data_IF_449857278236
#
_entry.id   IF_449857278236
#
_cell.length_a   1.000
_cell.length_b   1.000
_cell.length_c   1.000
_cell.angle_alpha   90.00
_cell.angle_beta   90.00
_cell.angle_gamma   90.00
#
_symmetry.space_group_name_H-M   'P 1'
#
loop_
_entity.id
_entity.type
_entity.pdbx_description
1 polymer ?
#
# COMPACT_ATOMS: atom_id res chain seq x y z
N UNK A 1 -25.20 -31.58 44.15
CA UNK A 1 -23.44 -31.58 44.34
C UNK A 1 -22.58 -30.55 43.56
N UNK A 2 -22.69 -29.47 43.80
CA UNK A 2 -21.74 -28.42 43.52
C UNK A 2 -20.71 -28.01 43.60
N UNK A 3 -19.67 -27.66 42.19
CA UNK A 3 -18.32 -27.07 42.79
C UNK A 3 -18.26 -25.98 42.94
N UNK A 4 -17.22 -25.32 43.63
CA UNK A 4 -17.63 -23.97 44.08
C UNK A 4 -16.86 -23.17 43.14
N UNK A 5 -17.39 -21.78 42.99
CA UNK A 5 -16.82 -20.79 42.11
C UNK A 5 -15.66 -19.83 42.88
N UNK A 6 -14.17 -20.33 42.44
CA UNK A 6 -12.97 -19.19 42.74
C UNK A 6 -12.77 -18.07 41.95
N UNK A 7 -13.00 -16.60 42.80
CA UNK A 7 -12.54 -15.41 41.94
C UNK A 7 -11.29 -15.12 42.18
N UNK A 8 -10.53 -14.56 41.11
CA UNK A 8 -9.33 -14.17 41.57
C UNK A 8 -9.06 -12.65 41.43
N UNK A 9 -8.07 -11.85 42.46
CA UNK A 9 -8.17 -10.44 42.19
C UNK A 9 -7.52 -9.92 41.04
N UNK A 10 -8.27 -8.88 40.70
CA UNK A 10 -7.27 -7.75 39.50
C UNK A 10 -6.32 -7.13 40.36
N UNK A 11 -5.09 -6.94 39.34
CA UNK A 11 -4.09 -5.96 40.49
C UNK A 11 -4.28 -4.78 38.71
N UNK A 12 -4.72 -3.69 39.37
CA UNK A 12 -4.27 -2.39 38.20
C UNK A 12 -2.84 -1.88 38.53
N UNK A 13 -1.89 -1.82 37.56
CA UNK A 13 -0.90 -0.74 37.41
C UNK A 13 -0.98 0.18 36.48
N UNK A 14 -1.48 1.76 36.46
CA UNK A 14 -1.43 2.91 36.30
C UNK A 14 0.34 3.26 36.22
N UNK A 15 0.35 3.38 35.31
CA UNK A 15 1.87 4.34 35.18
C UNK A 15 1.65 5.12 33.98
N UNK A 16 1.55 6.64 34.59
CA UNK A 16 1.59 8.16 33.39
C UNK A 16 3.10 8.72 33.19
N UNK A 17 3.69 8.96 32.30
CA UNK A 17 4.38 10.02 31.73
C UNK A 17 3.88 10.61 30.90
N UNK A 18 4.01 12.10 31.36
CA UNK A 18 3.97 13.32 30.36
C UNK A 18 5.15 13.96 29.92
N UNK A 19 5.35 14.12 28.62
CA UNK A 19 6.40 14.55 28.28
C UNK A 19 6.02 15.45 27.08
N UNK A 20 6.05 16.54 27.69
CA UNK A 20 6.11 17.58 26.09
C UNK A 20 7.49 18.49 25.82
N UNK A 21 7.97 18.39 24.65
CA UNK A 21 8.89 18.99 24.14
C UNK A 21 8.47 20.28 23.13
N UNK A 22 8.31 21.43 22.92
CA UNK A 22 8.19 22.45 22.62
C UNK A 22 9.68 22.64 21.76
N UNK A 23 9.99 22.76 20.31
CA UNK A 23 10.99 22.89 19.62
C UNK A 23 10.14 24.17 18.48
N UNK A 24 10.21 25.25 18.76
CA UNK A 24 9.95 25.98 17.96
C UNK A 24 11.25 26.98 17.21
N UNK A 25 11.32 26.75 15.48
CA UNK A 25 12.39 26.98 15.00
C UNK A 25 11.85 28.19 14.15
N UNK A 26 12.03 29.25 14.95
CA UNK A 26 11.70 30.39 14.15
C UNK A 26 12.49 30.50 12.69
N UNK A 27 11.82 31.12 11.55
CA UNK A 27 12.25 31.18 10.01
C UNK A 27 13.59 32.66 9.99
N UNK A 28 14.60 32.25 9.10
CA UNK A 28 14.90 33.47 8.55
C UNK A 28 15.31 33.85 7.48
N UNK A 29 14.66 34.65 6.75
CA UNK A 29 14.28 35.30 5.06
C UNK A 29 15.95 35.73 4.27
N UNK A 30 16.30 35.58 3.63
CA UNK A 30 17.05 36.01 2.85
C UNK A 30 16.91 36.79 1.53
N UNK A 31 17.19 38.11 1.54
CA UNK A 31 16.90 39.52 0.95
C UNK A 31 17.43 38.96 -0.59
N UNK A 32 15.93 39.04 -1.49
CA UNK A 32 15.80 39.14 -2.74
C UNK A 32 16.37 40.86 -3.39
N UNK A 33 17.54 40.69 -3.80
CA UNK A 33 18.36 41.86 -4.23
C UNK A 33 17.85 41.81 -5.92
N UNK A 34 16.94 43.05 -5.90
CA UNK A 34 16.86 43.38 -7.78
C UNK A 34 18.36 43.97 -8.37
N UNK A 35 18.22 43.49 -9.53
CA UNK A 35 18.57 44.70 -10.77
C UNK A 35 19.88 44.42 -11.39
N UNK A 36 20.51 44.94 -13.12
CA UNK A 36 19.70 45.37 -13.60
C UNK A 36 19.90 44.34 -14.84
N UNK A 37 19.36 45.09 -15.95
CA UNK A 37 19.48 45.39 -17.28
C UNK A 37 20.59 44.72 -18.48
N UNK A 38 20.57 43.75 -19.42
CA UNK A 38 21.13 44.03 -20.58
C UNK A 38 20.44 43.64 -22.26
N UNK A 39 20.77 44.83 -22.89
CA UNK A 39 19.93 44.99 -24.04
C UNK A 39 20.03 43.63 -25.47
N UNK A 40 19.02 43.47 -26.62
CA UNK A 40 19.76 42.39 -27.43
C UNK A 40 20.48 41.88 -28.34
N UNK A 41 21.61 41.15 -28.38
CA UNK A 41 22.50 40.74 -29.38
C UNK A 41 21.86 39.52 -30.16
N UNK A 42 21.78 39.86 -31.63
CA UNK A 42 21.62 38.93 -32.61
C UNK A 42 22.05 37.64 -33.01
N UNK A 43 21.82 36.39 -33.20
CA UNK A 43 22.54 35.70 -33.83
C UNK A 43 23.67 34.79 -33.64
N UNK A 44 23.38 33.18 -33.58
CA UNK A 44 24.18 32.15 -34.28
C UNK A 44 23.37 31.21 -34.14
N UNK A 45 23.24 31.27 -35.64
CA UNK A 45 22.14 29.89 -36.08
C UNK A 45 22.97 28.32 -35.75
N UNK A 46 22.18 27.76 -34.45
CA UNK A 46 22.63 26.94 -34.09
C UNK A 46 21.30 25.64 -35.06
N UNK A 47 22.38 25.18 -35.51
CA UNK A 47 21.67 24.03 -36.71
C UNK A 47 21.07 22.64 -35.53
N UNK A 48 19.72 22.65 -35.88
CA UNK A 48 18.83 21.55 -35.05
C UNK A 48 19.13 20.37 -35.54
N UNK A 49 19.95 19.80 -34.77
CA UNK A 49 19.90 18.20 -34.97
C UNK A 49 18.52 17.77 -34.39
N UNK A 50 17.61 17.06 -35.28
CA UNK A 50 16.34 16.57 -34.74
C UNK A 50 16.60 15.92 -33.42
N UNK A 51 16.07 16.03 -32.03
CA UNK A 51 16.67 15.30 -30.96
C UNK A 51 15.47 14.38 -31.64
N UNK A 52 15.73 12.88 -31.46
CA UNK A 52 14.91 12.11 -31.93
C UNK A 52 14.02 11.67 -30.37
N UNK A 53 12.39 12.22 -30.98
CA UNK A 53 11.49 12.27 -29.78
C UNK A 53 11.56 10.72 -28.95
N UNK A 54 11.59 10.26 -27.89
CA UNK A 54 11.72 8.89 -27.60
C UNK A 54 10.29 8.51 -28.00
N UNK A 55 9.67 7.61 -28.75
CA UNK A 55 8.79 6.64 -28.85
C UNK A 55 8.60 5.98 -27.86
N UNK A 56 7.50 6.30 -27.39
CA UNK A 56 6.48 5.68 -25.73
C UNK A 56 6.44 4.05 -26.40
N UNK A 57 7.85 3.69 -25.40
CA UNK A 57 7.25 1.49 -25.28
C UNK A 57 6.05 1.84 -25.31
N UNK A 58 4.99 1.00 -26.65
CA UNK A 58 3.30 0.28 -26.38
C UNK A 58 3.71 -0.36 -24.89
N UNK A 59 3.11 -0.31 -24.08
CA UNK A 59 2.38 -0.82 -22.46
C UNK A 59 2.09 -1.91 -23.60
N UNK A 60 2.91 -3.21 -22.64
CA UNK A 60 2.00 -4.46 -22.70
C UNK A 60 1.08 -4.94 -22.47
N UNK A 61 0.16 -5.55 -22.81
CA UNK A 61 -1.17 -6.33 -22.37
C UNK A 61 -0.75 -7.15 -21.26
N UNK A 62 -1.20 -6.78 -20.02
CA UNK A 62 -0.62 -7.94 -18.98
C UNK A 62 -1.56 -8.76 -19.36
N UNK A 63 -1.10 -10.24 -19.07
CA UNK A 63 -1.80 -11.32 -19.26
C UNK A 63 -2.00 -12.37 -17.81
N UNK A 64 -3.09 -12.00 -17.35
CA UNK A 64 -4.33 -12.59 -16.13
C UNK A 64 -4.35 -13.97 -15.92
N UNK A 65 -4.46 -15.01 -15.27
CA UNK A 65 -5.51 -16.18 -14.99
C UNK A 65 -6.20 -15.91 -13.58
N UNK A 66 -7.88 -16.28 -13.63
CA UNK A 66 -8.49 -15.92 -12.67
C UNK A 66 -8.49 -16.75 -12.06
N UNK A 67 -8.30 -15.96 -10.31
CA UNK A 67 -8.17 -16.29 -8.88
C UNK A 67 -9.19 -15.99 -8.53
N UNK A 68 -9.92 -17.34 -7.84
CA UNK A 68 -10.75 -16.74 -6.40
C UNK A 68 -10.65 -17.89 -5.45
N UNK A 69 -10.25 -16.97 -3.81
CA UNK A 69 -10.40 -17.63 -2.90
C UNK A 69 -11.11 -16.59 -1.97
N UNK A 70 -11.94 -17.58 -0.92
CA UNK A 70 -12.49 -16.94 0.28
C UNK A 70 -11.64 -15.84 1.23
N UNK A 71 -12.35 -15.36 1.42
CA UNK A 71 -11.39 -13.98 2.28
C UNK A 71 -11.04 -14.15 3.72
N UNK A 72 -11.39 -15.38 4.19
CA UNK A 72 -11.09 -15.93 5.34
C UNK A 72 -9.84 -17.18 4.96
N UNK A 73 -9.71 -17.60 4.02
CA UNK A 73 -8.44 -18.57 3.71
C UNK A 73 -7.36 -17.87 3.57
N UNK A 74 -7.35 -16.55 2.62
CA UNK A 74 -6.95 -15.70 2.07
C UNK A 74 -6.10 -15.03 3.83
N UNK A 75 -6.64 -14.47 4.77
CA UNK A 75 -6.75 -13.71 5.49
C UNK A 75 -7.22 -14.24 6.78
N UNK A 76 -6.61 -14.73 7.88
CA UNK A 76 -7.71 -15.19 8.74
C UNK A 76 -7.80 -14.40 10.31
N UNK A 77 -9.09 -14.32 10.61
CA UNK A 77 -10.21 -13.22 10.85
C UNK A 77 -9.46 -12.65 11.85
N UNK A 78 -8.88 -13.86 12.77
CA UNK A 78 -8.50 -13.88 13.91
C UNK A 78 -7.09 -13.35 14.64
N UNK A 79 -6.43 -13.08 12.99
CA UNK A 79 -4.87 -12.64 13.05
C UNK A 79 -5.06 -11.61 12.44
N UNK A 80 -6.16 -10.77 11.55
CA UNK A 80 -6.32 -9.75 11.62
C UNK A 80 -6.67 -8.66 12.54
N UNK A 81 -7.26 -9.36 13.63
CA UNK A 81 -8.60 -8.41 14.84
C UNK A 81 -6.86 -8.76 15.66
N UNK A 82 -6.39 -9.38 15.52
CA UNK A 82 -5.20 -8.76 16.77
C UNK A 82 -4.02 -8.19 16.14
N UNK A 83 -4.20 -7.67 14.83
CA UNK A 83 -3.16 -6.25 14.25
C UNK A 83 -3.96 -5.39 14.29
N UNK A 84 -5.23 -5.60 13.88
CA UNK A 84 -6.35 -4.20 13.71
C UNK A 84 -7.68 -4.69 14.29
N UNK A 85 -7.77 -4.00 15.78
CA UNK A 85 -9.07 -4.39 16.43
C UNK A 85 -10.39 -3.59 16.20
N UNK A 86 -11.40 -4.49 15.66
CA UNK A 86 -12.98 -4.20 15.73
C UNK A 86 -12.52 -4.16 13.96
N UNK A 87 -11.91 -4.71 12.98
CA UNK A 87 -12.33 -4.54 11.66
C UNK A 87 -13.26 -6.30 11.71
N UNK A 88 -14.36 -5.73 10.79
CA UNK A 88 -15.08 -6.98 10.27
C UNK A 88 -15.06 -6.85 8.92
N UNK A 89 -15.27 -8.33 8.40
CA UNK A 89 -15.05 -8.47 6.93
C UNK A 89 -16.80 -7.92 6.18
N UNK A 90 -16.58 -6.83 5.43
CA UNK A 90 -17.91 -6.04 4.80
C UNK A 90 -18.28 -6.69 2.83
N UNK A 91 -19.25 -6.69 2.90
CA UNK A 91 -19.18 -6.48 1.13
C UNK A 91 -18.45 -5.55 0.49
N UNK A 92 -18.25 -5.61 -0.86
CA UNK A 92 -17.61 -4.94 -1.54
C UNK A 92 -18.02 -3.72 -2.02
N UNK A 93 -19.55 -3.70 -1.98
CA UNK A 93 -20.45 -2.53 -2.60
C UNK A 93 -20.55 -1.77 -1.02
N UNK A 94 -20.44 -2.83 0.53
CA UNK A 94 -21.06 -1.78 1.83
C UNK A 94 -20.03 -1.30 2.17
N UNK A 95 -18.46 -1.44 1.49
CA UNK A 95 -17.50 -1.01 2.42
C UNK A 95 -17.31 0.89 2.08
N UNK A 96 -17.16 1.41 3.25
CA UNK A 96 -17.12 2.86 3.19
C UNK A 96 -15.51 3.43 3.56
N UNK A 97 -15.23 4.65 3.57
CA UNK A 97 -14.17 5.62 4.38
C UNK A 97 -12.82 5.06 3.17
N UNK A 98 -12.30 4.66 2.39
CA UNK A 98 -11.73 4.21 1.06
C UNK A 98 -12.31 5.13 -0.17
N UNK A 99 -12.02 6.29 -0.25
CA UNK A 99 -12.85 7.20 -1.14
C UNK A 99 -12.62 6.40 -2.73
N UNK A 100 -11.09 6.02 -2.97
CA UNK A 100 -10.25 5.30 -3.71
C UNK A 100 -10.07 4.07 -3.81
N UNK A 101 -11.04 2.89 -3.07
CA UNK A 101 -11.08 1.29 -2.67
C UNK A 101 -10.30 0.96 -4.49
N UNK A 102 -10.71 1.41 -5.35
CA UNK A 102 -10.15 1.24 -6.64
C UNK A 102 -8.78 1.93 -7.05
N UNK A 103 -7.85 2.13 -6.31
CA UNK A 103 -6.80 2.18 -6.14
C UNK A 103 -6.05 1.59 -7.42
N UNK A 104 -5.22 2.29 -8.00
CA UNK A 104 -4.92 1.46 -9.35
C UNK A 104 -4.37 0.08 -9.07
N UNK A 105 -3.54 -0.09 -8.48
CA UNK A 105 -3.23 -1.14 -7.94
C UNK A 105 -4.43 -2.61 -7.72
N UNK A 106 -5.37 -2.12 -6.98
CA UNK A 106 -6.70 -3.25 -6.60
C UNK A 106 -7.06 -2.84 -7.54
N UNK A 107 -7.43 -1.69 -8.42
CA UNK A 107 -8.72 -2.06 -10.07
C UNK A 107 -7.69 -2.87 -10.74
N UNK A 108 -6.32 -3.06 -10.73
CA UNK A 108 -5.24 -3.59 -11.69
C UNK A 108 -5.86 -5.53 -11.30
N UNK A 109 -5.73 -5.73 -9.76
CA UNK A 109 -6.61 -6.99 -9.37
C UNK A 109 -7.88 -7.46 -10.03
N UNK A 110 -8.94 -6.00 -9.75
CA UNK A 110 -10.25 -6.77 -10.15
C UNK A 110 -10.29 -6.81 -11.48
N UNK A 111 -9.58 -6.01 -12.33
CA UNK A 111 -9.12 -6.07 -14.16
C UNK A 111 -8.83 -7.71 -14.65
N UNK A 112 -7.86 -8.18 -13.60
CA UNK A 112 -7.78 -9.34 -14.02
C UNK A 112 -8.16 -10.55 -13.28
N UNK A 113 -9.06 -10.40 -13.03
CA UNK A 113 -9.99 -11.29 -12.31
C UNK A 113 -9.77 -11.97 -11.00
N UNK A 114 -9.29 -11.26 -10.20
CA UNK A 114 -8.23 -11.55 -9.09
C UNK A 114 -9.31 -11.35 -7.83
N UNK A 115 -8.85 -11.61 -6.55
CA UNK A 115 -10.21 -11.84 -5.64
C UNK A 115 -9.69 -10.87 -4.70
N UNK A 116 -10.68 -9.73 -4.34
CA UNK A 116 -10.33 -8.20 -3.46
C UNK A 116 -11.33 -9.19 -2.14
N UNK A 117 -10.95 -8.77 -1.02
CA UNK A 117 -11.39 -8.47 0.50
C UNK A 117 -11.15 -7.31 1.14
N UNK A 118 -12.40 -6.61 1.74
CA UNK A 118 -12.24 -5.52 2.62
C UNK A 118 -12.95 -6.29 3.98
N UNK A 119 -12.17 -5.14 4.92
CA UNK A 119 -12.78 -5.32 6.17
C UNK A 119 -12.48 -3.68 6.57
N UNK A 120 -13.47 -3.91 7.57
CA UNK A 120 -13.54 -2.28 7.96
C UNK A 120 -14.45 -2.30 9.63
N UNK A 121 -13.63 -1.16 10.20
CA UNK A 121 -14.00 -0.62 11.36
C UNK A 121 -15.69 0.52 11.65
N UNK A 122 -15.80 0.22 12.78
CA UNK A 122 -17.09 1.74 12.96
C UNK A 122 -16.40 2.83 13.12
N UNK A 123 -15.55 2.98 12.99
CA UNK A 123 -14.93 4.24 12.63
C UNK A 123 -14.51 4.67 10.86
N UNK A 124 -14.96 3.53 10.27
CA UNK A 124 -14.44 3.67 8.69
C UNK A 124 -12.74 3.68 8.28
N UNK A 125 -11.97 3.14 9.00
CA UNK A 125 -11.05 2.42 9.10
C UNK A 125 -11.06 1.19 8.36
N UNK A 126 -10.38 1.11 7.09
CA UNK A 126 -10.19 -0.15 6.35
C UNK A 126 -8.94 -0.84 6.10
N UNK A 127 -8.93 -2.55 5.65
CA UNK A 127 -7.76 -3.07 5.30
C UNK A 127 -8.49 -3.69 4.05
N UNK A 128 -7.89 -3.23 3.21
CA UNK A 128 -8.28 -3.67 1.55
C UNK A 128 -7.46 -4.86 0.96
N UNK A 129 -7.44 -6.15 0.67
CA UNK A 129 -6.11 -7.10 0.00
C UNK A 129 -6.37 -7.45 -1.14
N UNK A 130 -6.05 -7.45 -1.87
CA UNK A 130 -6.76 -7.75 -3.30
C UNK A 130 -5.07 -9.22 -3.47
N UNK A 131 -5.89 -10.15 -4.53
CA UNK A 131 -4.90 -11.03 -5.33
C UNK A 131 -5.03 -11.53 -7.05
N UNK A 132 -4.31 -11.14 -7.54
CA UNK A 132 -4.44 -11.37 -8.80
C UNK A 132 -3.17 -12.90 -9.11
N UNK A 133 -3.63 -13.41 -10.26
CA UNK A 133 -2.48 -14.27 -10.57
C UNK A 133 -2.01 -13.76 -12.18
N UNK A 134 -0.63 -13.79 -12.45
CA UNK A 134 -0.48 -13.33 -13.80
C UNK A 134 0.96 -14.25 -14.38
N UNK A 135 1.44 -13.87 -15.77
CA UNK A 135 2.32 -14.93 -16.22
C UNK A 135 3.82 -14.02 -15.50
N UNK A 136 4.84 -14.47 -16.00
CA UNK A 136 6.20 -14.09 -15.11
C UNK A 136 6.16 -12.35 -16.08
N UNK A 137 6.29 -12.48 -17.51
CA UNK A 137 6.31 -11.59 -18.22
C UNK A 137 5.49 -9.95 -17.42
N UNK A 138 4.48 -10.53 -17.14
CA UNK A 138 3.38 -9.35 -16.82
C UNK A 138 3.84 -8.75 -15.30
N UNK A 139 4.11 -10.07 -14.42
CA UNK A 139 4.99 -10.00 -13.20
C UNK A 139 6.00 -8.66 -13.21
N UNK A 140 6.80 -9.29 -13.85
CA UNK A 140 8.86 -8.27 -14.34
C UNK A 140 7.57 -7.13 -14.87
N UNK A 141 6.67 -6.78 -15.78
CA UNK A 141 6.59 -5.64 -16.12
C UNK A 141 5.78 -4.62 -14.92
N UNK A 142 4.67 -5.15 -14.32
CA UNK A 142 4.41 -4.29 -12.83
C UNK A 142 5.09 -4.11 -11.82
N UNK A 143 6.31 -4.89 -11.68
CA UNK A 143 7.36 -4.77 -10.94
C UNK A 143 8.51 -3.61 -11.29
N UNK A 144 8.82 -3.45 -12.46
CA UNK A 144 9.33 -2.56 -13.07
C UNK A 144 8.67 -1.56 -13.24
N UNK A 145 7.65 -1.00 -12.90
CA UNK A 145 6.61 0.03 -13.07
C UNK A 145 6.88 0.95 -11.54
N UNK A 146 6.73 -0.25 -10.49
CA UNK A 146 6.89 0.44 -8.65
C UNK A 146 8.18 0.56 -8.66
N UNK A 147 9.01 0.01 -9.54
CA UNK A 147 10.75 0.43 -9.28
C UNK A 147 11.04 2.12 -9.59
N UNK A 148 9.94 2.69 -10.74
CA UNK A 148 9.81 4.00 -10.89
C UNK A 148 8.77 4.38 -9.80
N UNK A 149 8.14 4.22 -9.42
CA UNK A 149 6.83 5.17 -8.78
C UNK A 149 6.46 4.93 -7.28
N UNK A 150 7.28 3.62 -6.57
CA UNK A 150 7.23 3.20 -5.28
C UNK A 150 8.47 3.24 -4.89
N UNK A 151 8.21 2.25 -3.70
CA UNK A 151 9.80 2.54 -2.29
C UNK A 151 10.05 0.92 -2.23
N UNK A 152 10.83 0.27 -3.02
CA UNK A 152 11.64 -1.02 -2.24
C UNK A 152 11.26 -1.92 -0.84
N UNK A 153 10.34 -2.58 -0.47
CA UNK A 153 10.88 -2.81 0.73
C UNK A 153 11.22 -4.61 0.78
N UNK A 154 12.39 -4.41 1.78
CA UNK A 154 13.12 -6.21 1.94
C UNK A 154 12.15 -6.62 2.77
N UNK A 155 11.00 -5.79 3.72
CA UNK A 155 10.55 -6.88 5.06
C UNK A 155 9.87 -7.52 4.72
N UNK A 156 8.90 -7.35 3.70
CA UNK A 156 8.10 -8.56 3.16
C UNK A 156 8.16 -9.58 2.86
N UNK A 157 9.90 -10.03 2.98
CA UNK A 157 10.56 -11.29 2.28
C UNK A 157 10.78 -11.72 1.02
N UNK A 158 9.70 -11.16 0.02
CA UNK A 158 9.82 -10.99 -1.53
C UNK A 158 10.10 -9.94 -1.80
N UNK A 159 9.95 -9.81 -3.32
CA UNK A 159 10.25 -8.88 -3.79
C UNK A 159 8.82 -8.04 -3.27
N UNK A 160 8.76 -6.87 -3.06
CA UNK A 160 7.80 -5.69 -2.13
C UNK A 160 8.07 -4.01 -2.23
N UNK A 161 7.12 -3.64 -2.79
CA UNK A 161 7.18 -2.09 -2.73
C UNK A 161 6.12 -1.52 -1.73
N UNK A 162 6.07 -0.23 -1.17
CA UNK A 162 5.05 0.49 -0.17
C UNK A 162 5.48 2.22 -0.30
N UNK A 163 4.14 2.26 -0.82
CA UNK A 163 3.80 4.02 -1.04
C UNK A 163 2.44 4.28 -0.26
N UNK A 164 2.22 5.55 0.06
CA UNK A 164 1.42 6.29 0.54
C UNK A 164 0.59 7.07 -0.31
N UNK A 165 -0.09 7.17 -1.20
CA UNK A 165 -1.01 8.25 -2.34
C UNK A 165 -1.65 8.54 -1.55
N UNK A 166 -2.27 9.53 -1.66
CA UNK A 166 -3.34 10.44 -0.56
C UNK A 166 -3.48 10.07 0.59
N UNK A 167 -2.27 9.72 1.84
CA UNK A 167 -2.48 9.30 2.56
C UNK A 167 -3.19 8.03 3.31
N UNK A 168 -3.38 6.96 1.73
CA UNK A 168 -3.63 5.79 2.07
C UNK A 168 -2.56 4.66 1.78
N UNK A 169 -1.34 3.72 2.77
CA UNK A 169 -0.63 3.47 2.69
C UNK A 169 -0.95 1.99 1.54
N UNK A 170 -0.02 1.74 0.38
CA UNK A 170 -0.38 0.56 -0.34
C UNK A 170 0.56 -0.13 -0.64
N UNK A 171 0.44 -1.56 0.10
CA UNK A 171 2.04 -2.45 0.21
C UNK A 171 1.62 -3.56 -0.85
N UNK A 172 2.93 -3.64 -2.19
CA UNK A 172 2.29 -4.30 -3.23
C UNK A 172 3.88 -5.23 -3.39
N UNK A 173 3.07 -6.71 -3.50
CA UNK A 173 4.55 -8.12 -3.23
C UNK A 173 4.08 -9.34 -4.34
N UNK A 174 5.17 -9.37 -4.67
CA UNK A 174 5.61 -10.43 -5.88
C UNK A 174 6.03 -11.62 -5.78
N UNK A 175 4.96 -12.78 -5.54
CA UNK A 175 5.25 -14.39 -5.30
C UNK A 175 4.34 -14.94 -6.47
N UNK A 176 5.48 -15.28 -7.34
CA UNK A 176 4.82 -16.17 -8.45
C UNK A 176 3.82 -17.30 -8.51
N UNK A 177 2.46 -17.17 -8.99
CA UNK A 177 2.33 -16.25 -9.76
C UNK A 177 1.56 -15.13 -9.22
N UNK A 178 1.51 -14.92 -8.62
CA UNK A 178 0.56 -13.99 -7.62
C UNK A 178 1.03 -12.92 -7.77
N UNK A 179 0.11 -11.43 -7.71
CA UNK A 179 0.47 -10.11 -7.56
C UNK A 179 -0.38 -9.91 -6.05
N UNK A 180 0.03 -9.60 -5.22
CA UNK A 180 -0.68 -8.92 -4.07
C UNK A 180 -0.55 -8.14 -3.39
N UNK A 181 -1.50 -6.93 -3.15
CA UNK A 181 -1.77 -5.70 -2.97
C UNK A 181 -2.54 -5.51 -1.55
N UNK A 182 -2.29 -4.48 -0.73
CA UNK A 182 -2.65 -4.71 0.53
C UNK A 182 -2.92 -3.01 0.64
N UNK A 183 -4.04 -2.63 0.85
CA UNK A 183 -4.45 -1.31 0.69
C UNK A 183 -5.05 -0.87 2.76
N UNK A 184 -4.55 0.29 3.32
CA UNK A 184 -5.46 1.37 4.57
C UNK A 184 -5.16 2.57 4.80
N UNK A 185 -5.99 3.13 5.27
CA UNK A 185 -5.71 4.10 5.57
C UNK A 185 -4.67 4.24 7.25
N UNK A 186 -4.60 3.01 7.76
CA UNK A 186 -3.44 2.76 9.19
C UNK A 186 -2.30 2.43 8.45
N UNK A 187 -1.75 2.27 7.41
CA UNK A 187 -0.82 1.72 6.92
C UNK A 187 0.15 3.39 6.30
N UNK A 188 0.80 3.71 7.43
CA UNK A 188 1.93 4.50 7.41
C UNK A 188 3.04 4.25 7.08
N UNK A 189 3.54 3.14 7.45
CA UNK A 189 4.96 2.68 7.19
C UNK A 189 4.51 1.40 7.18
N UNK A 190 5.84 0.63 5.97
CA UNK A 190 5.86 -0.37 5.78
C UNK A 190 5.31 -1.36 6.28
N UNK A 191 6.15 -1.61 8.13
CA UNK A 191 5.65 -2.38 8.89
C UNK A 191 4.26 -2.26 9.27
N UNK A 192 3.92 -1.64 8.87
CA UNK A 192 2.04 -1.52 9.13
C UNK A 192 1.42 -2.33 8.53
N UNK A 193 1.72 -2.29 6.91
CA UNK A 193 1.34 -3.86 6.36
C UNK A 193 1.94 -4.93 6.22
N UNK A 194 3.20 -5.16 6.78
CA UNK A 194 3.49 -6.12 7.05
C UNK A 194 3.18 -7.69 7.06
N UNK A 195 2.46 -7.60 8.62
CA UNK A 195 1.93 -8.65 8.94
C UNK A 195 1.11 -9.25 8.42
N UNK A 196 -0.07 -8.26 7.87
CA UNK A 196 -0.89 -8.63 6.85
C UNK A 196 -0.08 -9.19 5.09
N UNK A 197 0.74 -9.00 4.82
CA UNK A 197 1.03 -8.89 3.36
C UNK A 197 1.76 -10.48 3.74
N UNK A 198 2.69 -11.03 5.06
CA UNK A 198 2.99 -11.49 5.08
C UNK A 198 2.05 -13.21 5.47
N UNK A 199 0.78 -12.67 6.00
CA UNK A 199 -0.48 -13.92 6.54
C UNK A 199 -0.77 -14.34 5.00
N UNK A 200 -0.89 -12.88 4.02
CA UNK A 200 -1.55 -13.35 2.50
C UNK A 200 -0.44 -14.48 1.87
N UNK A 201 0.91 -13.79 2.32
CA UNK A 201 2.00 -14.73 0.83
C UNK A 201 1.63 -16.10 1.92
N UNK A 202 1.80 -16.30 3.15
CA UNK A 202 2.05 -18.05 3.49
C UNK A 202 0.36 -18.37 3.44
N UNK A 203 -0.71 -18.00 3.21
CA UNK A 203 -1.80 -18.60 2.63
C UNK A 203 -2.16 -19.11 1.10
N UNK A 204 -1.28 -18.32 0.53
CA UNK A 204 -1.22 -18.79 -1.05
C UNK A 204 -0.43 -19.64 -1.10
N UNK A 205 0.61 -20.80 -0.23
CA UNK A 205 1.70 -21.55 -0.24
C UNK A 205 0.53 -22.39 0.31
N UNK A 206 -0.48 -22.37 0.59
CA UNK A 206 -1.23 -23.94 1.00
C UNK A 206 -2.81 -23.99 0.22
N UNK A 207 -3.00 -23.07 -0.82
CA UNK A 207 -4.22 -23.07 -1.52
C UNK A 207 -3.45 -23.13 -3.45
N UNK A 208 -2.32 -22.78 -3.65
CA UNK A 208 -1.36 -23.09 -4.34
C UNK A 208 -1.29 -24.79 -4.90
#
# INVERSE_FOLDING_TARGET
>A
MSPASTRSPVVLRTLVVTGALALTLTACTAPSQAAPSATPTTGEESSSTPVATPTAAATRELVSTPFDVDCGELLDPGSLASWYPGLTAVADDEASGDASRDGEALQQVADADGTTCTWQDSSGATVTVGVAHFDADSLDELANDLVATSNSVPTFGVEGYFDTPGEIGTAEAFSSPAFVVARSTTFLEPGDAEPVVSAVLSALKQVD
#
